data_IF_528970647150
#
_entry.id   IF_528970647150
#
_cell.length_a   1.000
_cell.length_b   1.000
_cell.length_c   1.000
_cell.angle_alpha   90.00
_cell.angle_beta   90.00
_cell.angle_gamma   90.00
#
_symmetry.space_group_name_H-M   'P 1'
#
loop_
_entity.id
_entity.type
_entity.pdbx_description
1 polymer ?
#
# COMPACT_ATOMS: atom_id res chain seq x y z
N UNK A 1 21.83 -14.83 15.85
CA UNK A 1 21.79 -13.26 15.24
C UNK A 1 23.00 -12.20 15.98
N UNK A 2 23.84 -11.73 15.48
CA UNK A 2 24.83 -10.62 16.46
C UNK A 2 24.30 -9.62 16.50
N UNK A 3 24.36 -8.57 17.78
CA UNK A 3 23.88 -7.44 18.16
C UNK A 3 24.22 -6.83 17.00
N UNK A 4 25.22 -6.21 16.26
CA UNK A 4 24.97 -5.51 14.89
C UNK A 4 24.03 -6.08 13.25
N UNK A 5 24.17 -7.32 13.67
CA UNK A 5 23.02 -7.71 12.33
C UNK A 5 21.23 -7.16 13.01
N UNK A 6 21.21 -7.28 14.51
CA UNK A 6 19.86 -6.66 14.79
C UNK A 6 20.04 -5.08 14.25
N UNK A 7 21.43 -4.29 14.50
CA UNK A 7 21.16 -2.83 14.42
C UNK A 7 21.12 -2.28 12.97
N UNK A 8 21.44 -3.43 12.08
CA UNK A 8 21.27 -2.95 10.76
C UNK A 8 19.80 -3.31 10.54
N UNK A 9 19.38 -4.41 10.83
CA UNK A 9 18.18 -4.41 10.49
C UNK A 9 16.93 -3.43 10.95
N UNK A 10 17.05 -3.01 12.18
CA UNK A 10 16.43 -1.83 12.75
C UNK A 10 16.33 -0.64 11.96
N UNK A 11 18.00 -0.12 11.44
CA UNK A 11 18.14 1.11 10.27
C UNK A 11 17.75 0.93 8.97
N UNK A 12 17.64 -0.35 8.24
CA UNK A 12 16.73 -0.61 7.67
C UNK A 12 15.57 -0.39 7.48
N UNK A 13 14.71 -0.94 8.42
CA UNK A 13 12.81 -0.62 8.84
C UNK A 13 13.12 0.86 9.13
N UNK A 14 14.14 1.32 9.95
CA UNK A 14 13.62 2.99 10.05
C UNK A 14 13.72 3.79 8.33
N UNK A 15 14.34 3.77 7.99
CA UNK A 15 14.69 4.21 6.61
C UNK A 15 13.57 3.91 5.79
N UNK A 16 13.18 2.40 5.92
CA UNK A 16 12.17 2.06 5.18
C UNK A 16 10.52 2.71 5.58
N UNK A 17 10.39 2.95 6.79
CA UNK A 17 9.11 3.47 7.67
C UNK A 17 9.55 5.22 6.82
N UNK A 18 10.49 5.79 7.38
CA UNK A 18 10.75 7.38 7.41
C UNK A 18 10.71 7.57 5.63
N UNK A 19 10.66 6.88 4.48
CA UNK A 19 11.12 7.67 3.19
C UNK A 19 10.03 6.56 2.23
N UNK A 20 10.52 5.21 2.18
CA UNK A 20 10.00 4.23 1.58
C UNK A 20 8.41 4.15 1.34
N UNK A 21 8.04 4.27 2.39
CA UNK A 21 6.34 4.25 2.64
C UNK A 21 5.54 5.78 2.62
N UNK A 22 6.38 6.84 2.57
CA UNK A 22 5.47 7.89 2.69
C UNK A 22 5.58 8.23 0.85
N UNK A 23 6.62 7.89 0.16
CA UNK A 23 6.62 8.19 -1.22
C UNK A 23 5.07 7.89 -2.11
N UNK A 24 4.63 6.85 -2.05
CA UNK A 24 2.78 6.98 -2.82
C UNK A 24 2.38 8.38 -2.38
N UNK A 25 2.02 8.42 -0.85
CA UNK A 25 1.37 9.56 -0.57
C UNK A 25 2.07 11.27 -1.12
N UNK A 26 3.56 11.17 -0.87
CA UNK A 26 4.09 12.69 -1.32
C UNK A 26 3.80 12.91 -2.51
N UNK A 27 3.56 11.76 -3.64
CA UNK A 27 3.81 11.68 -5.02
C UNK A 27 2.04 12.32 -5.25
N UNK A 28 1.04 11.52 -4.33
CA UNK A 28 -0.41 11.75 -4.51
C UNK A 28 -0.93 12.79 -3.95
N UNK A 29 -0.14 13.77 -2.99
CA UNK A 29 -0.73 14.81 -3.41
C UNK A 29 -0.20 15.65 -3.79
N UNK A 30 1.33 15.75 -4.33
CA UNK A 30 1.43 16.35 -5.73
C UNK A 30 0.55 16.11 -6.83
N UNK A 31 0.24 15.29 -7.29
CA UNK A 31 -0.84 14.71 -8.12
C UNK A 31 -2.31 15.47 -7.83
N UNK A 32 -2.69 15.21 -7.10
CA UNK A 32 -3.89 16.16 -6.35
C UNK A 32 -3.74 17.66 -6.49
N UNK A 33 -2.28 18.20 -6.49
CA UNK A 33 -2.37 19.53 -6.36
C UNK A 33 -2.29 20.49 -7.80
N UNK A 34 -1.67 19.02 -8.81
CA UNK A 34 -1.47 19.49 -9.88
C UNK A 34 -2.67 19.21 -11.31
N UNK A 35 -3.70 17.88 -10.15
CA UNK A 35 -4.52 18.51 -12.06
C UNK A 35 -5.52 18.90 -12.04
N UNK A 36 -5.66 20.11 -11.01
CA UNK A 36 -6.84 21.22 -11.12
C UNK A 36 -6.49 22.18 -11.76
N UNK A 37 -4.84 22.50 -12.44
CA UNK A 37 -4.32 23.16 -13.23
C UNK A 37 -4.26 22.82 -14.25
N UNK A 38 -4.43 21.47 -14.93
CA UNK A 38 -3.80 20.55 -15.79
C UNK A 38 -5.00 20.34 -16.97
N UNK A 39 -4.51 20.63 -18.34
CA UNK A 39 -5.45 20.36 -19.49
C UNK A 39 -5.51 18.68 -19.79
N UNK A 40 -6.38 18.60 -20.32
CA UNK A 40 -7.19 17.28 -20.65
C UNK A 40 -5.67 15.93 -20.67
N UNK A 41 -4.69 16.12 -21.78
CA UNK A 41 -3.62 15.21 -21.74
C UNK A 41 -2.89 14.64 -20.51
N UNK A 42 -2.78 16.10 -19.41
CA UNK A 42 -2.14 16.26 -18.68
C UNK A 42 -2.78 15.44 -17.38
N UNK A 43 -4.07 15.46 -16.93
CA UNK A 43 -5.22 15.00 -16.36
C UNK A 43 -4.91 13.72 -17.09
N UNK A 44 -4.77 12.69 -17.90
CA UNK A 44 -4.85 11.17 -18.28
C UNK A 44 -3.49 10.58 -17.99
N UNK A 45 -2.54 11.61 -17.71
CA UNK A 45 -1.17 10.99 -17.59
C UNK A 45 -1.13 10.73 -15.94
N UNK A 46 -1.72 12.11 -14.90
CA UNK A 46 -2.03 12.42 -13.33
C UNK A 46 -3.24 11.39 -13.07
N UNK A 47 -4.20 11.01 -13.60
CA UNK A 47 -4.86 10.23 -13.10
C UNK A 47 -4.16 8.80 -13.24
N UNK A 48 -3.41 8.08 -14.36
CA UNK A 48 -2.47 6.99 -14.60
C UNK A 48 -1.55 7.31 -13.00
N UNK A 49 -0.90 8.19 -13.15
CA UNK A 49 0.05 8.26 -11.71
C UNK A 49 -0.13 8.16 -10.16
N UNK A 50 -1.84 8.84 -10.41
CA UNK A 50 -2.50 8.30 -9.30
C UNK A 50 -3.13 6.89 -8.96
N UNK A 51 -3.28 6.31 -10.16
CA UNK A 51 -3.84 4.81 -10.22
C UNK A 51 -2.19 4.10 -9.65
N UNK A 52 -1.26 4.46 -9.99
CA UNK A 52 0.08 3.58 -9.93
C UNK A 52 0.51 3.73 -8.55
N UNK A 53 0.47 4.78 -7.88
CA UNK A 53 0.80 5.37 -6.36
C UNK A 53 -0.20 4.97 -5.29
N UNK A 54 -1.24 4.46 -5.64
CA UNK A 54 -2.73 3.85 -5.17
C UNK A 54 -2.29 1.80 -4.73
N UNK A 55 -1.80 2.03 -6.11
CA UNK A 55 -1.50 -0.06 -6.22
C UNK A 55 -0.16 0.14 -5.64
N UNK A 56 0.98 0.87 -5.36
CA UNK A 56 2.03 0.65 -4.63
C UNK A 56 1.51 0.85 -3.53
N UNK A 57 0.88 1.81 -2.69
CA UNK A 57 0.46 1.87 -1.51
C UNK A 57 0.28 0.88 -1.06
N UNK A 58 -1.01 0.15 -1.74
CA UNK A 58 -1.76 -1.60 -1.20
C UNK A 58 -1.03 -2.19 -1.46
N UNK A 59 0.07 -2.64 -1.82
CA UNK A 59 1.30 -3.81 -2.41
C UNK A 59 2.28 -3.80 -1.15
N UNK A 60 2.85 -2.34 -0.86
CA UNK A 60 3.46 -1.93 0.57
C UNK A 60 2.88 -2.63 1.60
N UNK A 61 1.56 -2.27 1.55
CA UNK A 61 0.62 -2.48 3.14
C UNK A 61 0.73 -3.91 3.12
N UNK A 62 0.79 -4.61 2.26
CA UNK A 62 0.47 -6.00 1.97
C UNK A 62 1.56 -6.65 2.87
N UNK A 63 2.49 -5.78 2.11
CA UNK A 63 4.41 -6.66 2.31
C UNK A 63 3.90 -6.48 3.79
N UNK A 64 3.65 -5.35 4.70
CA UNK A 64 4.06 -5.33 6.01
C UNK A 64 3.18 -6.27 6.48
N UNK A 65 1.83 -6.21 6.24
CA UNK A 65 0.75 -7.16 7.32
C UNK A 65 0.94 -8.69 7.33
N UNK A 66 1.83 -9.20 5.73
CA UNK A 66 1.97 -10.47 5.63
C UNK A 66 3.43 -11.17 6.43
N UNK A 67 4.22 -9.93 6.39
CA UNK A 67 5.52 -10.27 6.67
C UNK A 67 5.52 -10.02 8.68
N UNK A 68 4.69 -9.08 9.08
CA UNK A 68 4.18 -9.27 10.13
C UNK A 68 3.72 -10.61 10.99
N UNK A 69 2.61 -11.07 10.10
CA UNK A 69 1.71 -12.26 10.73
C UNK A 69 3.08 -13.19 10.76
N UNK A 70 3.38 -13.33 9.30
CA UNK A 70 4.04 -15.05 8.83
C UNK A 70 5.20 -14.74 9.12
N UNK A 71 6.11 -13.89 9.55
CA UNK A 71 7.63 -13.85 9.55
C UNK A 71 8.24 -12.60 10.51
N UNK A 72 7.57 -12.01 12.00
CA UNK A 72 8.12 -11.20 12.45
C UNK A 72 9.30 -10.72 13.11
N UNK A 73 9.92 -12.20 12.89
CA UNK A 73 11.43 -11.85 12.97
C UNK A 73 12.52 -11.99 12.10
N UNK A 74 11.66 -12.05 10.66
CA UNK A 74 12.47 -11.76 9.23
C UNK A 74 11.81 -10.40 8.35
N UNK A 75 11.33 -9.51 9.13
CA UNK A 75 10.29 -8.25 8.25
C UNK A 75 11.28 -7.67 7.29
N UNK A 76 12.98 -7.22 7.90
CA UNK A 76 13.55 -6.27 7.23
C UNK A 76 14.40 -7.65 5.40
N UNK A 77 14.21 -8.68 5.91
CA UNK A 77 14.50 -9.33 4.69
C UNK A 77 13.25 -9.53 3.73
N UNK A 78 12.02 -10.01 3.99
CA UNK A 78 10.97 -9.45 3.38
C UNK A 78 10.59 -8.86 2.66
N UNK A 79 10.76 -7.02 3.12
CA UNK A 79 10.34 -6.00 2.60
C UNK A 79 11.45 -5.71 1.55
N UNK A 80 12.91 -6.35 1.49
CA UNK A 80 13.95 -6.47 0.75
C UNK A 80 13.30 -7.04 -0.82
N UNK A 81 12.09 -8.18 -1.01
CA UNK A 81 11.95 -8.54 -2.10
C UNK A 81 10.69 -7.71 -3.00
N UNK A 82 10.71 -8.29 -3.94
CA UNK A 82 9.53 -7.47 -4.32
C UNK A 82 8.29 -7.63 -4.12
N UNK A 83 7.80 -6.45 -4.59
CA UNK A 83 6.49 -6.21 -4.04
C UNK A 83 5.44 -7.40 -4.02
N UNK A 84 4.55 -7.45 -3.26
CA UNK A 84 3.59 -8.39 -3.16
C UNK A 84 2.25 -8.14 -4.23
N UNK A 85 1.42 -9.25 -4.56
CA UNK A 85 1.04 -9.27 -6.16
C UNK A 85 -0.38 -9.46 -5.58
N UNK A 86 -1.49 -9.52 -6.69
CA UNK A 86 -2.92 -9.65 -6.31
C UNK A 86 -3.50 -10.54 -5.60
N UNK A 87 -2.91 -11.45 -6.12
CA UNK A 87 -3.19 -12.81 -4.94
C UNK A 87 -2.98 -12.63 -3.73
N UNK A 88 -1.57 -12.04 -3.03
CA UNK A 88 -1.16 -11.87 -1.76
C UNK A 88 -2.01 -10.36 -1.09
N UNK A 89 -2.76 -9.62 -2.05
CA UNK A 89 -4.02 -8.35 -1.58
C UNK A 89 -4.84 -8.98 -1.15
N UNK A 90 -5.69 -10.22 -1.85
CA UNK A 90 -6.87 -10.81 -1.68
C UNK A 90 -6.57 -11.56 -0.50
N UNK A 91 -5.00 -12.58 -0.28
CA UNK A 91 -4.90 -13.12 0.83
C UNK A 91 -5.19 -12.56 2.00
N UNK A 92 -4.26 -11.37 2.06
CA UNK A 92 -4.45 -10.38 3.02
C UNK A 92 -5.72 -9.71 3.61
N UNK A 93 -6.24 -9.55 2.90
CA UNK A 93 -8.09 -8.59 3.14
C UNK A 93 -8.79 -10.30 3.26
N UNK A 94 -9.09 -11.27 2.99
CA UNK A 94 -9.42 -12.29 3.12
C UNK A 94 -9.36 -12.62 5.05
N UNK A 95 -7.57 -12.45 5.33
CA UNK A 95 -7.64 -13.20 6.66
C UNK A 95 -7.71 -11.89 7.79
N UNK A 96 -8.26 -10.14 7.04
CA UNK A 96 -8.36 -9.21 7.68
C UNK A 96 -10.12 -9.41 7.96
N UNK A 97 -11.20 -10.21 6.89
CA UNK A 97 -12.16 -10.02 6.95
C UNK A 97 -12.19 -11.14 7.69
N UNK A 98 -12.19 -12.15 8.27
CA UNK A 98 -12.05 -13.49 9.51
C UNK A 98 -12.25 -13.12 10.80
N UNK A 99 -11.91 -11.26 10.73
CA UNK A 99 -11.20 -10.65 12.17
C UNK A 99 -12.40 -10.33 12.82
N UNK A 100 -13.25 -10.27 14.07
CA UNK A 100 -14.23 -9.68 14.85
C UNK A 100 -13.97 -8.44 15.59
N UNK A 101 -12.46 -8.09 15.48
CA UNK A 101 -12.35 -7.25 16.73
C UNK A 101 -10.96 -6.51 16.13
N UNK A 102 -10.63 -4.86 16.53
CA UNK A 102 -9.29 -4.45 15.80
C UNK A 102 -8.28 -4.83 16.72
N UNK A 103 -8.60 -5.95 18.44
CA UNK A 103 -7.92 -6.03 18.71
C UNK A 103 -7.25 -7.47 18.76
N UNK A 104 -8.20 -8.27 17.67
CA UNK A 104 -7.94 -9.54 17.46
C UNK A 104 -7.19 -9.68 16.13
N UNK A 105 -7.13 -8.34 15.34
CA UNK A 105 -6.49 -7.86 14.12
C UNK A 105 -4.41 -7.60 14.85
N UNK A 106 -4.90 -7.33 15.71
CA UNK A 106 -3.73 -6.47 16.54
C UNK A 106 -2.84 -7.68 16.76
N UNK A 107 -3.75 -8.66 17.59
CA UNK A 107 -2.76 -10.05 17.68
C UNK A 107 -2.31 -10.88 16.83
N UNK A 108 -2.96 -11.21 15.84
CA UNK A 108 -2.46 -11.90 14.87
C UNK A 108 -1.41 -11.52 13.83
N UNK A 109 -0.97 -9.76 14.38
CA UNK A 109 -0.01 -9.22 13.56
C UNK A 109 1.08 -8.82 14.57
N UNK A 110 0.64 -9.79 15.93
CA UNK A 110 1.93 -9.19 17.35
C UNK A 110 2.02 -7.84 17.39
N UNK A 111 0.78 -6.94 17.79
CA UNK A 111 0.89 -5.51 17.61
C UNK A 111 -0.28 -5.51 18.94
N UNK A 112 -0.36 -6.00 19.99
CA UNK A 112 -1.75 -6.07 21.23
C UNK A 112 -1.47 -4.64 21.27
N UNK A 113 -1.03 -3.60 22.41
CA UNK A 113 -0.97 -2.57 22.56
C UNK A 113 -0.55 -1.80 21.37
N UNK A 114 -0.93 -1.83 20.04
CA UNK A 114 -0.68 -1.43 18.76
C UNK A 114 -1.52 0.02 18.44
N UNK A 115 -1.97 0.24 17.38
CA UNK A 115 -2.55 1.77 16.85
C UNK A 115 -3.83 0.83 16.53
N UNK A 116 -4.94 0.71 18.02
CA UNK A 116 -6.21 0.39 17.63
C UNK A 116 -7.01 1.30 16.85
N UNK A 117 -6.89 2.21 16.60
CA UNK A 117 -7.82 3.57 15.97
C UNK A 117 -7.39 2.97 14.47
N UNK A 118 -5.96 3.01 14.01
CA UNK A 118 -5.94 2.12 12.57
C UNK A 118 -6.27 0.99 12.16
N UNK A 119 -6.33 0.30 13.06
CA UNK A 119 -6.92 -1.59 12.66
C UNK A 119 -8.63 -1.14 12.82
N UNK A 120 -9.03 -0.33 13.15
CA UNK A 120 -10.13 0.00 13.43
C UNK A 120 -11.17 0.38 12.21
N UNK A 121 -10.35 1.43 11.51
CA UNK A 121 -10.70 1.79 9.94
C UNK A 121 -10.20 0.91 9.21
N UNK A 122 -9.27 0.70 9.51
CA UNK A 122 -8.42 -0.72 8.55
C UNK A 122 -10.05 -1.84 7.95
N UNK A 123 -10.51 -2.44 9.34
CA UNK A 123 -11.23 -2.85 9.60
C UNK A 123 -12.58 -2.74 9.07
N UNK A 124 -12.92 -1.62 9.03
CA UNK A 124 -14.33 -0.76 8.76
C UNK A 124 -14.15 -0.47 7.38
N UNK A 125 -13.56 -0.75 6.67
CA UNK A 125 -12.97 -0.08 5.55
C UNK A 125 -13.29 -1.04 4.88
N UNK A 126 -14.65 -0.86 3.57
CA UNK A 126 -15.25 -1.87 2.58
C UNK A 126 -14.78 -1.48 0.97
N UNK A 127 -15.10 -2.75 0.51
CA UNK A 127 -14.48 -2.91 -1.09
C UNK A 127 -13.21 -3.00 -1.20
N UNK A 128 -12.31 -3.20 -0.33
CA UNK A 128 -11.02 -3.37 -0.45
C UNK A 128 -10.35 -4.50 -1.33
N UNK A 129 -11.45 -5.57 -1.66
CA UNK A 129 -10.44 -6.43 -2.82
C UNK A 129 -10.74 -5.84 -4.23
N UNK A 130 -11.52 -4.48 -4.03
CA UNK A 130 -11.46 -3.69 -5.93
C UNK A 130 -10.35 -3.45 -6.14
N UNK A 131 -9.26 -3.30 -5.38
CA UNK A 131 -7.64 -3.09 -5.54
C UNK A 131 -6.67 -3.82 -6.09
N UNK A 132 -7.24 -4.69 -5.72
CA UNK A 132 -6.85 -6.66 -6.32
C UNK A 132 -5.96 -6.11 -8.38
N UNK A 133 -7.25 -5.41 -8.71
CA UNK A 133 -7.37 -5.48 -10.58
C UNK A 133 -6.25 -3.79 -10.47
N UNK A 134 -5.92 -3.15 -10.24
CA UNK A 134 -5.10 -1.96 -9.89
C UNK A 134 -3.90 -2.38 -9.55
N UNK A 135 -3.55 -3.33 -7.99
CA UNK A 135 -2.31 -4.37 -7.96
C UNK A 135 -1.80 -4.68 -9.07
N UNK A 136 -3.09 -6.04 -9.42
CA UNK A 136 -2.64 -7.01 -10.96
C UNK A 136 -2.33 -6.03 -11.99
N UNK A 137 -2.72 -5.11 -12.69
CA UNK A 137 -2.49 -4.14 -13.41
C UNK A 137 -1.08 -3.39 -13.81
N UNK A 138 -0.04 -3.52 -12.14
CA UNK A 138 1.04 -2.87 -12.07
C UNK A 138 2.25 -3.84 -11.93
N UNK A 139 1.63 -5.19 -11.41
CA UNK A 139 2.43 -6.44 -11.08
C UNK A 139 3.72 -6.00 -12.04
N UNK A 140 3.74 -6.12 -13.73
CA UNK A 140 4.69 -6.37 -14.20
C UNK A 140 5.18 -4.82 -14.45
N UNK A 141 5.02 -4.02 -14.39
CA UNK A 141 5.42 -2.43 -14.24
C UNK A 141 3.97 -1.84 -14.82
N UNK A 142 4.37 -0.45 -15.61
CA UNK A 142 3.25 0.37 -16.04
C UNK A 142 2.73 -0.32 -17.30
N UNK A 143 1.11 0.32 -16.80
CA UNK A 143 0.48 -0.58 -18.34
C UNK A 143 0.74 0.26 -19.54
N UNK A 144 0.01 -0.05 -20.58
CA UNK A 144 -0.25 0.48 -21.98
C UNK A 144 -1.63 0.95 -21.40
N UNK A 145 -1.45 2.51 -22.00
CA UNK A 145 -3.01 3.69 -21.70
C UNK A 145 -3.50 4.12 -22.81
N UNK A 146 -4.42 4.15 -23.07
CA UNK A 146 -5.02 4.56 -24.27
C UNK A 146 -6.49 5.39 -23.75
N UNK A 147 -6.49 6.52 -24.48
CA UNK A 147 -7.22 7.60 -24.03
C UNK A 147 -8.43 7.56 -25.09
N UNK A 148 -9.43 7.25 -24.91
CA UNK A 148 -10.83 6.92 -25.54
C UNK A 148 -11.48 8.59 -25.13
N UNK A 149 -11.76 9.48 -26.11
CA UNK A 149 -12.39 10.33 -25.89
C UNK A 149 -13.47 9.60 -26.87
N UNK A 150 -14.26 9.73 -25.65
CA UNK A 150 -15.96 9.25 -26.52
C UNK A 150 -16.12 10.79 -26.92
N UNK A 151 -17.61 10.67 -27.72
CA UNK A 151 -17.77 11.97 -28.30
C UNK A 151 -19.29 12.98 -27.15
N UNK A 152 -19.28 12.25 -26.26
CA UNK A 152 -19.35 13.03 -24.76
C UNK A 152 -18.76 13.33 -23.79
N UNK A 153 -18.40 14.20 -23.06
CA UNK A 153 -17.92 14.97 -22.35
C UNK A 153 -16.78 14.22 -21.10
N UNK A 154 -17.54 12.99 -21.26
CA UNK A 154 -17.06 11.76 -19.97
C UNK A 154 -15.09 11.42 -21.15
N UNK A 155 -14.31 11.81 -20.86
CA UNK A 155 -12.88 11.24 -20.88
C UNK A 155 -12.34 9.86 -20.05
N UNK A 156 -12.43 8.71 -20.43
CA UNK A 156 -12.54 7.26 -19.81
C UNK A 156 -10.88 6.77 -20.59
N UNK A 157 -10.13 6.45 -19.70
CA UNK A 157 -8.77 5.73 -19.32
C UNK A 157 -9.03 4.31 -19.56
N UNK A 158 -8.42 3.96 -20.66
CA UNK A 158 -7.91 2.05 -20.44
C UNK A 158 -6.94 1.72 -20.47
N UNK A 159 -6.58 0.96 -19.59
CA UNK A 159 -5.68 0.55 -19.13
C UNK A 159 -5.45 -1.04 -19.57
N UNK A 160 -4.25 -1.42 -19.92
CA UNK A 160 -4.31 -2.46 -20.28
C UNK A 160 -2.55 -3.26 -19.80
N UNK A 161 -2.99 -4.40 -18.97
CA UNK A 161 -1.39 -4.86 -19.14
C UNK A 161 -1.42 -6.79 -18.94
N UNK A 162 -0.52 -7.26 -18.18
CA UNK A 162 -0.39 -8.58 -18.02
C UNK A 162 0.06 -8.93 -16.27
N UNK A 163 -0.49 -9.61 -15.43
CA UNK A 163 -0.40 -10.14 -14.40
C UNK A 163 1.10 -11.10 -14.68
N UNK A 164 1.68 -11.37 -13.32
CA UNK A 164 2.75 -12.34 -13.05
C UNK A 164 2.57 -13.43 -13.86
N UNK A 165 1.33 -14.27 -14.00
CA UNK A 165 1.31 -15.32 -14.93
C UNK A 165 0.74 -15.34 -16.36
N UNK A 166 0.73 -14.01 -16.45
CA UNK A 166 0.83 -13.38 -18.25
C UNK A 166 -0.54 -13.79 -18.68
N UNK A 167 -1.67 -13.70 -17.51
CA UNK A 167 -2.90 -13.44 -17.74
C UNK A 167 -3.11 -11.67 -18.40
N UNK A 168 -3.94 -11.46 -19.16
CA UNK A 168 -4.65 -10.15 -19.62
C UNK A 168 -5.13 -9.43 -18.33
N UNK A 169 -4.75 -8.02 -18.35
CA UNK A 169 -5.52 -7.14 -17.44
C UNK A 169 -6.09 -6.28 -18.03
N UNK A 170 -7.14 -5.97 -17.92
CA UNK A 170 -7.46 -4.71 -17.99
C UNK A 170 -8.34 -3.83 -17.36
N UNK A 171 -7.89 -2.67 -17.14
CA UNK A 171 -8.97 -1.49 -15.99
C UNK A 171 -9.71 -0.17 -16.85
N UNK A 172 -10.50 0.52 -16.13
CA UNK A 172 -10.97 1.47 -16.93
C UNK A 172 -11.56 2.38 -15.74
N UNK A 173 -10.34 3.97 -16.02
CA UNK A 173 -10.56 4.61 -15.19
C UNK A 173 -11.55 6.15 -15.64
N UNK A 174 -12.45 6.37 -14.86
CA UNK A 174 -13.12 7.77 -15.07
C UNK A 174 -12.35 8.89 -15.08
N UNK A 175 -11.85 9.91 -16.21
CA UNK A 175 -11.06 10.87 -16.09
C UNK A 175 -11.87 11.92 -14.93
N UNK A 176 -12.53 11.24 -14.02
CA UNK A 176 -14.12 12.15 -13.00
C UNK A 176 -12.75 12.93 -12.14
N UNK A 177 -13.06 13.98 -11.39
CA UNK A 177 -12.42 14.71 -10.90
C UNK A 177 -12.61 13.46 -8.83
N UNK A 178 -13.67 13.45 -8.90
CA UNK A 178 -14.30 12.44 -7.50
C UNK A 178 -13.35 10.96 -7.59
N UNK A 179 -13.19 10.23 -8.96
CA UNK A 179 -12.59 9.39 -9.02
C UNK A 179 -10.99 9.33 -8.44
N UNK A 180 -10.57 10.51 -8.92
CA UNK A 180 -9.02 10.87 -8.58
C UNK A 180 -8.59 11.07 -7.43
N UNK A 181 -9.10 11.91 -6.92
CA UNK A 181 -9.74 12.06 -5.21
C UNK A 181 -9.50 10.83 -4.43
N UNK A 182 -10.69 10.14 -4.57
CA UNK A 182 -11.36 8.72 -4.03
C UNK A 182 -9.67 7.91 -3.96
N UNK A 183 -8.96 7.94 -5.16
CA UNK A 183 -7.82 7.03 -5.22
C UNK A 183 -6.48 7.75 -4.34
N UNK A 184 -6.65 9.37 -4.28
CA UNK A 184 -5.80 9.60 -3.76
C UNK A 184 -5.76 9.50 -2.41
N UNK A 185 -7.05 9.73 -1.33
CA UNK A 185 -7.56 9.10 -0.23
C UNK A 185 -7.16 7.90 0.04
N UNK A 186 -7.23 6.93 -0.73
CA UNK A 186 -7.28 5.40 -0.34
C UNK A 186 -5.63 5.60 -0.34
N UNK A 187 -4.74 5.84 -0.94
CA UNK A 187 -3.48 5.65 -1.51
C UNK A 187 -3.08 6.72 0.13
N UNK A 188 -3.47 7.81 0.76
CA UNK A 188 -3.24 8.17 2.42
C UNK A 188 -3.67 7.11 3.12
N UNK A 189 -5.11 6.70 3.11
CA UNK A 189 -5.58 5.49 3.87
C UNK A 189 -4.00 4.23 4.05
N UNK A 190 -3.86 3.66 3.03
CA UNK A 190 -3.14 2.63 2.96
C UNK A 190 -1.87 2.96 3.46
N UNK A 191 -0.97 3.91 3.20
CA UNK A 191 0.04 4.51 3.62
C UNK A 191 0.27 4.84 4.98
N UNK A 192 -0.98 5.66 5.29
CA UNK A 192 -1.01 5.38 6.93
C UNK A 192 -1.16 3.78 7.97
N UNK A 193 -1.95 3.25 7.62
CA UNK A 193 -1.81 2.14 7.95
C UNK A 193 -0.87 0.63 7.31
N UNK A 194 -0.27 1.16 6.73
CA UNK A 194 1.29 0.36 6.69
C UNK A 194 2.39 1.30 7.58
N UNK A 195 2.27 2.69 7.96
CA UNK A 195 3.11 3.12 8.65
C UNK A 195 2.94 3.09 9.87
N UNK A 196 2.28 2.80 10.60
CA UNK A 196 1.51 2.90 12.23
C UNK A 196 1.47 1.21 12.74
N UNK A 197 1.15 0.19 11.73
CA UNK A 197 1.49 -1.24 11.83
C UNK A 197 3.04 -1.30 11.93
N UNK A 198 4.42 -0.73 11.11
CA UNK A 198 5.12 -1.07 11.06
C UNK A 198 6.18 -0.10 12.18
N UNK A 199 5.50 1.04 12.18
CA UNK A 199 6.01 1.88 13.42
C UNK A 199 6.00 1.19 14.82
N UNK A 200 4.82 0.68 15.08
CA UNK A 200 4.89 0.22 16.32
C UNK A 200 5.40 -1.11 16.45
N UNK A 201 5.38 -1.92 15.13
CA UNK A 201 6.28 -3.23 15.65
C UNK A 201 8.18 -2.87 16.04
N UNK A 202 8.38 -1.30 15.55
CA UNK A 202 10.16 -0.69 15.23
C UNK A 202 9.90 -0.17 16.82
N UNK A 203 9.30 0.48 17.21
CA UNK A 203 9.45 1.13 18.36
C UNK A 203 9.30 -0.38 19.79
N UNK A 204 8.40 -1.16 19.40
CA UNK A 204 8.80 -2.17 20.35
C UNK A 204 10.18 -2.91 20.21
N UNK A 205 10.74 -3.37 19.20
CA UNK A 205 12.09 -3.79 18.79
C UNK A 205 12.84 -2.96 19.81
N UNK A 206 13.06 -1.84 19.58
CA UNK A 206 13.91 -0.56 20.24
C UNK A 206 13.46 -0.78 21.50
N UNK A 207 12.44 -0.82 22.10
CA UNK A 207 12.20 -0.86 23.72
C UNK A 207 12.74 -2.02 24.34
N UNK A 208 12.88 -3.55 23.47
CA UNK A 208 13.20 -4.25 23.73
C UNK A 208 14.53 -4.42 24.12
N UNK A 209 15.55 -3.67 22.77
CA UNK A 209 17.06 -3.28 22.77
C UNK A 209 17.15 -2.87 23.69
N UNK A 210 16.61 -1.72 24.07
CA UNK A 210 17.22 -0.85 25.29
C UNK A 210 16.67 -1.50 26.34
N UNK A 211 16.03 -2.15 26.82
CA UNK A 211 16.14 -2.88 27.97
C UNK A 211 16.88 -3.96 28.41
N UNK A 212 17.13 -4.61 27.42
CA UNK A 212 18.07 -5.71 27.27
C UNK A 212 19.77 -5.11 27.34
N UNK A 213 19.73 -4.12 27.07
CA UNK A 213 21.25 -3.10 27.25
C UNK A 213 21.63 -2.54 28.65
N UNK A 214 20.49 -2.42 29.83
CA UNK A 214 20.57 -2.23 30.60
C UNK A 214 20.05 -2.97 32.08
N UNK A 215 20.47 -4.02 31.80
CA UNK A 215 20.73 -5.41 32.55
C UNK A 215 21.62 -5.97 32.46
#
# INVERSE_FOLDING_TARGET
MTEQSQSEDLDFLRGYWETTLWKPQVVADNVLTGIYLADASYRAALATLMLQECAEAARRLSAIFLSLRNSPENISALLKQNLPTANDWEQMINIVEEQSSPDELLQILGLEDGPLKTAEEFLNTRALLRYGVPISLYERGPPTVINNKTGTNESVLELYNSDLSGKPVTATIPLEEEQVVALGDATGDFVTWARDFLGTYIDRKEAQISFKSNL
#
